data_IF_889813801040
#
_entry.id   IF_889813801040
#
_cell.length_a   1.000
_cell.length_b   1.000
_cell.length_c   1.000
_cell.angle_alpha   90.00
_cell.angle_beta   90.00
_cell.angle_gamma   90.00
#
_symmetry.space_group_name_H-M   'P 1'
#
loop_
_entity.id
_entity.type
_entity.pdbx_description
1 polymer ?
#
# COMPACT_ATOMS: atom_id res chain seq x y z
N UNK A 1 -10.80 21.33 -3.91
CA UNK A 1 -11.16 20.27 -4.05
C UNK A 1 -10.66 19.71 -3.43
N UNK A 2 -11.54 18.86 -2.62
CA UNK A 2 -11.43 17.80 -1.74
C UNK A 2 -10.75 16.79 -2.71
N UNK A 3 -9.38 16.19 -1.86
CA UNK A 3 -8.58 14.80 -2.73
C UNK A 3 -9.58 13.78 -2.03
N UNK A 4 -10.30 13.53 -3.40
CA UNK A 4 -10.88 11.50 -2.74
C UNK A 4 -9.72 11.06 -2.28
N UNK A 5 -10.36 10.34 -0.84
CA UNK A 5 -9.47 9.09 -0.50
C UNK A 5 -10.24 7.52 -0.56
N UNK A 6 -9.34 6.41 -0.37
CA UNK A 6 -10.21 5.36 -1.02
C UNK A 6 -10.64 5.04 0.65
N UNK A 7 -11.37 3.93 0.79
CA UNK A 7 -11.89 3.08 1.57
C UNK A 7 -11.12 1.82 1.47
N UNK A 8 -10.94 1.38 3.31
CA UNK A 8 -10.13 -0.09 3.38
C UNK A 8 -10.43 -0.98 2.18
N UNK A 9 -11.69 -1.26 2.44
CA UNK A 9 -12.47 -2.05 0.98
C UNK A 9 -11.98 -2.00 0.09
N UNK A 10 -11.72 -0.87 -0.95
CA UNK A 10 -11.51 -0.55 -1.96
C UNK A 10 -9.79 -0.74 -2.31
N UNK A 11 -9.12 -0.62 -1.49
CA UNK A 11 -7.39 -0.69 -1.30
C UNK A 11 -7.22 -2.24 -1.39
N UNK A 12 -7.89 -3.09 -0.33
CA UNK A 12 -7.88 -4.28 -0.08
C UNK A 12 -7.99 -4.88 -1.24
N UNK A 13 -9.11 -4.73 -1.72
CA UNK A 13 -10.37 -5.38 -3.14
C UNK A 13 -8.61 -4.87 -4.20
N UNK A 14 -8.16 -3.81 -4.54
CA UNK A 14 -7.11 -3.50 -5.95
C UNK A 14 -6.11 -4.19 -5.36
N UNK A 15 -5.29 -4.70 -4.15
CA UNK A 15 -4.24 -5.93 -3.75
C UNK A 15 -4.03 -6.85 -3.74
N UNK A 16 -5.82 -7.41 -3.85
CA UNK A 16 -6.11 -8.83 -3.69
C UNK A 16 -5.97 -9.05 -5.13
N UNK A 17 -6.74 -8.16 -6.20
CA UNK A 17 -6.93 -8.47 -7.55
C UNK A 17 -5.49 -8.11 -8.19
N UNK A 18 -4.81 -7.28 -7.48
CA UNK A 18 -3.52 -7.29 -8.45
C UNK A 18 -2.74 -8.43 -8.36
N UNK A 19 -2.39 -8.54 -10.14
CA UNK A 19 -1.56 -9.60 -10.60
C UNK A 19 -0.28 -9.70 -10.09
N UNK A 20 0.02 -9.13 -9.85
CA UNK A 20 1.87 -9.44 -9.05
C UNK A 20 1.61 -9.93 -7.17
N UNK A 21 0.50 -8.62 -7.12
CA UNK A 21 0.79 -8.41 -5.41
C UNK A 21 0.20 -9.64 -4.83
N UNK A 22 -1.33 -9.94 -4.73
CA UNK A 22 -1.82 -10.70 -4.62
C UNK A 22 -2.42 -11.02 -3.06
N UNK A 23 -2.50 -9.90 -2.54
CA UNK A 23 -2.19 -9.90 -1.31
C UNK A 23 -3.09 -11.05 -0.21
N UNK A 24 -2.77 -11.35 0.50
CA UNK A 24 -3.19 -12.99 0.84
C UNK A 24 -3.19 -12.69 2.71
N UNK A 25 -2.69 -11.57 3.40
CA UNK A 25 -2.68 -11.36 4.61
C UNK A 25 -4.23 -10.70 4.66
N UNK A 26 -4.35 -11.36 6.26
CA UNK A 26 -5.96 -10.59 7.02
C UNK A 26 -5.49 -9.24 7.69
N UNK A 27 -5.67 -8.52 6.96
CA UNK A 27 -5.83 -6.66 7.08
C UNK A 27 -6.98 -6.39 8.11
N UNK A 28 -6.42 -6.24 9.48
CA UNK A 28 -7.33 -5.57 10.48
C UNK A 28 -7.62 -4.41 10.45
N UNK A 29 -6.90 -2.95 10.14
CA UNK A 29 -6.69 -2.22 9.89
C UNK A 29 -5.83 -1.71 8.60
N UNK A 30 -6.64 -0.58 7.96
CA UNK A 30 -5.64 0.71 6.80
C UNK A 30 -5.96 1.81 7.22
N UNK A 31 -4.51 2.73 6.95
CA UNK A 31 -4.13 3.87 7.50
C UNK A 31 -3.79 4.42 5.22
N UNK A 32 -4.09 5.84 5.40
CA UNK A 32 -3.25 6.74 5.03
C UNK A 32 -2.11 6.82 5.65
N UNK A 33 -1.38 7.18 5.04
CA UNK A 33 0.16 7.64 5.73
C UNK A 33 0.76 9.10 4.71
N UNK A 34 1.91 9.48 4.19
CA UNK A 34 2.47 9.60 3.77
C UNK A 34 2.05 11.47 3.75
N UNK A 35 1.91 11.83 2.10
CA UNK A 35 1.26 13.31 1.95
C UNK A 35 0.05 13.77 1.88
N UNK A 36 -0.98 12.35 2.28
CA UNK A 36 -2.07 12.58 2.38
C UNK A 36 -2.54 12.65 3.67
N UNK A 37 -2.07 11.83 4.44
CA UNK A 37 -2.07 11.83 6.33
C UNK A 37 -1.66 13.14 6.89
N UNK A 38 -0.62 13.98 6.01
CA UNK A 38 -0.08 15.25 6.06
C UNK A 38 -1.17 16.32 5.68
N UNK A 39 -2.41 15.84 4.85
CA UNK A 39 -2.90 17.26 4.11
C UNK A 39 -2.03 18.41 3.17
N UNK A 40 -0.80 17.60 2.57
CA UNK A 40 -0.27 18.24 1.85
C UNK A 40 -0.33 17.40 0.69
N UNK A 41 -1.34 16.31 -0.01
CA UNK A 41 -1.19 15.42 -1.32
C UNK A 41 -1.95 16.43 -2.12
N UNK A 42 -1.59 16.26 -3.42
CA UNK A 42 -1.77 16.84 -4.71
C UNK A 42 -2.40 15.83 -5.67
N UNK A 43 -3.01 16.46 -6.79
CA UNK A 43 -3.83 15.48 -7.76
C UNK A 43 -2.78 14.32 -8.19
N UNK A 44 -1.07 14.92 -8.25
CA UNK A 44 -0.12 14.19 -8.63
C UNK A 44 -0.04 12.88 -8.02
N UNK A 45 -0.28 12.91 -6.30
CA UNK A 45 0.35 12.40 -5.36
C UNK A 45 -0.34 11.03 -5.25
N UNK A 46 1.05 10.25 -5.23
CA UNK A 46 1.02 8.64 -4.58
C UNK A 46 -0.20 8.46 -3.18
N UNK A 47 -0.83 7.17 -3.26
CA UNK A 47 -1.62 6.81 -1.79
C UNK A 47 -0.76 5.89 -0.98
N UNK A 48 -0.07 6.54 -0.16
CA UNK A 48 0.63 5.45 0.77
C UNK A 48 -0.63 4.82 1.56
N UNK A 49 -0.33 3.53 1.62
CA UNK A 49 -0.67 3.26 2.59
C UNK A 49 -0.10 2.25 3.59
N UNK A 50 -0.54 2.33 4.73
CA UNK A 50 -0.01 1.09 5.99
C UNK A 50 -1.44 0.07 6.39
N UNK A 51 -1.19 -1.24 5.97
CA UNK A 51 -1.78 -2.02 6.61
C UNK A 51 -1.16 -2.80 7.97
N UNK A 52 -2.31 -2.64 8.73
CA UNK A 52 -2.02 -3.67 9.89
C UNK A 52 -2.78 -5.04 9.48
N UNK A 53 -1.76 -6.16 9.70
CA UNK A 53 -2.34 -6.93 9.64
C UNK A 53 -1.93 -8.31 10.62
N UNK A 54 -2.73 -9.16 10.29
CA UNK A 54 -2.11 -10.06 11.83
C UNK A 54 -0.98 -10.92 11.67
N UNK A 55 -0.49 -10.71 12.85
CA UNK A 55 1.28 -11.49 13.00
C UNK A 55 1.11 -12.56 12.45
N UNK A 56 1.96 -13.27 11.92
CA UNK A 56 2.48 -14.86 11.04
C UNK A 56 3.74 -15.04 11.98
N UNK A 57 3.47 -16.17 13.05
CA UNK A 57 4.96 -16.75 13.50
C UNK A 57 6.00 -16.93 12.06
N UNK A 58 7.21 -16.49 12.71
CA UNK A 58 8.38 -16.39 12.25
C UNK A 58 8.34 -15.44 11.13
N UNK A 59 7.72 -14.61 10.79
CA UNK A 59 7.53 -13.69 10.20
C UNK A 59 7.27 -12.31 10.47
N UNK A 60 8.26 -11.06 10.55
CA UNK A 60 8.17 -9.62 10.52
C UNK A 60 7.20 -9.23 9.63
N UNK A 61 6.64 -8.15 9.96
CA UNK A 61 6.06 -6.84 9.08
C UNK A 61 7.24 -6.71 7.78
N UNK A 62 8.24 -6.32 8.29
CA UNK A 62 9.65 -5.99 7.28
C UNK A 62 9.86 -7.16 6.28
N UNK A 63 9.66 -8.34 6.78
CA UNK A 63 9.46 -9.17 5.72
C UNK A 63 8.35 -9.21 4.96
N UNK A 64 7.38 -8.99 4.89
CA UNK A 64 6.12 -8.69 4.69
C UNK A 64 6.53 -7.57 3.78
N UNK A 65 7.04 -5.94 3.97
CA UNK A 65 7.28 -4.98 2.84
C UNK A 65 8.18 -5.40 1.86
N UNK A 66 9.30 -6.33 2.55
CA UNK A 66 10.08 -6.56 1.12
C UNK A 66 9.63 -7.71 0.92
N UNK A 67 8.75 -8.99 0.63
CA UNK A 67 8.09 -9.44 -0.08
C UNK A 67 7.15 -8.92 -1.31
N UNK A 68 6.52 -7.99 -0.85
CA UNK A 68 5.75 -6.65 -1.53
C UNK A 68 6.84 -6.18 -2.84
N UNK A 69 7.62 -5.73 -2.28
CA UNK A 69 8.66 -4.39 -2.70
C UNK A 69 9.30 -5.30 -4.13
N UNK A 70 9.62 -6.92 -3.48
CA UNK A 70 10.80 -7.92 -4.80
C UNK A 70 10.02 -8.57 -5.57
N UNK A 71 8.17 -8.47 -5.19
CA UNK A 71 7.46 -9.12 -6.18
C UNK A 71 7.56 -7.98 -7.65
N UNK A 72 7.43 -6.99 -7.24
CA UNK A 72 7.38 -5.34 -8.29
C UNK A 72 8.90 -5.21 -8.63
N UNK A 73 10.05 -5.52 -8.00
CA UNK A 73 11.34 -4.89 -8.54
C UNK A 73 11.59 -6.84 -9.22
N UNK A 74 11.55 -7.60 -9.14
CA UNK A 74 11.22 -8.95 -10.11
C UNK A 74 11.10 -8.91 -11.48
N UNK A 75 9.29 -8.43 -11.37
CA UNK A 75 8.40 -7.96 -12.90
C UNK A 75 9.59 -7.01 -13.54
N UNK A 76 9.84 -6.25 -12.97
CA UNK A 76 11.03 -4.63 -13.58
C UNK A 76 12.01 -5.17 -14.28
N UNK A 77 12.50 -6.46 -13.80
CA UNK A 77 13.75 -7.07 -14.05
C UNK A 77 13.60 -7.67 -15.27
N UNK A 78 12.46 -8.48 -15.06
CA UNK A 78 12.31 -9.65 -16.25
C UNK A 78 11.66 -8.99 -17.19
N UNK A 79 11.26 -7.59 -17.48
CA UNK A 79 10.82 -6.96 -18.70
C UNK A 79 11.37 -6.12 -19.16
N UNK A 80 13.03 -6.07 -18.24
CA UNK A 80 13.54 -5.14 -19.13
C UNK A 80 13.22 -3.38 -18.74
N UNK A 81 12.24 -3.17 -17.70
CA UNK A 81 11.70 -1.68 -17.65
C UNK A 81 11.97 -0.56 -16.80
N UNK A 82 13.03 0.24 -17.24
CA UNK A 82 14.12 1.36 -17.07
C UNK A 82 12.97 2.47 -16.52
N UNK A 83 12.74 2.70 -15.10
CA UNK A 83 12.36 4.15 -14.69
C UNK A 83 11.04 3.80 -14.16
N UNK A 84 9.68 4.82 -14.18
CA UNK A 84 8.50 4.73 -13.93
C UNK A 84 7.47 3.83 -14.58
N UNK A 85 7.02 2.70 -14.07
CA UNK A 85 5.68 2.02 -14.79
C UNK A 85 4.63 1.84 -13.45
N UNK A 86 4.10 2.99 -13.53
CA UNK A 86 2.84 2.68 -12.62
C UNK A 86 1.84 2.06 -13.08
N UNK A 87 1.88 1.55 -13.92
CA UNK A 87 0.90 0.56 -14.48
C UNK A 87 1.08 -0.70 -13.69
N UNK A 88 2.21 -1.07 -13.63
CA UNK A 88 2.54 -2.38 -12.29
C UNK A 88 2.48 -2.30 -11.12
N UNK A 89 2.50 -1.37 -10.32
CA UNK A 89 1.91 -0.93 -9.30
C UNK A 89 0.86 -0.64 -9.25
N UNK A 90 0.00 -1.42 -7.91
CA UNK A 90 -1.41 -0.95 -7.74
C UNK A 90 -2.09 -0.16 -7.95
N UNK A 91 -3.38 0.61 -8.36
CA UNK A 91 -3.81 1.50 -8.64
C UNK A 91 -5.28 1.82 -7.95
N UNK A 92 -5.20 3.01 -7.53
CA UNK A 92 -6.79 3.84 -7.28
C UNK A 92 -7.26 4.64 -7.66
N UNK A 93 -8.25 4.82 -8.89
CA UNK A 93 -8.43 5.93 -9.42
C UNK A 93 -7.64 6.65 -10.06
N UNK A 94 -6.49 6.02 -10.75
CA UNK A 94 -5.57 6.77 -11.53
C UNK A 94 -4.28 6.99 -10.56
N UNK A 95 -4.21 7.02 -9.54
CA UNK A 95 -3.07 7.16 -8.15
C UNK A 95 -2.34 5.57 -8.74
N UNK A 96 -1.01 6.05 -8.33
CA UNK A 96 -0.38 4.48 -8.07
C UNK A 96 -0.47 4.52 -6.07
N UNK A 97 -0.73 3.30 -6.14
CA UNK A 97 -0.90 2.97 -4.11
C UNK A 97 0.45 2.04 -3.63
N UNK A 98 1.26 2.67 -2.81
CA UNK A 98 2.07 2.33 -2.34
C UNK A 98 2.04 1.65 -1.14
N UNK A 99 2.44 0.60 -0.63
CA UNK A 99 1.79 -0.10 0.67
C UNK A 99 3.32 -1.16 1.42
N UNK A 100 2.66 -0.44 2.76
CA UNK A 100 3.56 -0.88 3.92
C UNK A 100 2.83 -1.77 4.45
N UNK A 101 3.37 -2.38 5.46
CA UNK A 101 2.67 -3.43 6.58
C UNK A 101 3.37 -3.39 8.00
N UNK A 102 2.48 -3.77 8.81
CA UNK A 102 2.78 -3.34 10.44
C UNK A 102 1.96 -4.53 11.20
N UNK A 103 2.31 -4.42 12.36
CA UNK A 103 1.32 -5.78 12.70
C UNK A 103 0.78 -4.76 14.29
N UNK A 104 1.38 -3.56 14.53
CA UNK A 104 1.00 -3.16 15.73
C UNK A 104 1.24 -1.31 15.34
N UNK A 105 -0.02 -1.15 14.48
CA UNK A 105 -0.11 0.34 14.20
C UNK A 105 -0.49 1.16 15.37
N UNK A 106 -0.86 1.14 16.37
CA UNK A 106 -1.16 1.83 17.46
C UNK A 106 0.86 2.50 17.55
N UNK A 107 1.33 1.91 17.52
CA UNK A 107 2.95 2.02 17.75
C UNK A 107 3.54 2.53 16.87
N UNK A 108 3.18 2.52 15.67
CA UNK A 108 3.46 3.54 14.66
C UNK A 108 3.68 5.38 14.45
N UNK A 109 4.54 5.66 14.66
CA UNK A 109 4.97 7.00 14.79
C UNK A 109 4.16 8.24 13.35
N UNK A 110 4.33 7.72 12.47
CA UNK A 110 4.22 8.05 10.95
C UNK A 110 2.41 8.43 11.05
N UNK A 111 2.34 9.90 10.61
CA UNK A 111 1.62 10.92 11.01
C UNK A 111 0.65 9.66 9.87
N UNK A 112 -0.73 9.49 10.24
CA UNK A 112 -1.45 8.43 9.32
C UNK A 112 -2.75 8.72 10.17
N UNK A 113 -3.74 8.58 9.09
CA UNK A 113 -5.35 8.65 9.36
C UNK A 113 -6.29 7.35 9.22
N UNK A 114 -6.72 6.52 9.79
CA UNK A 114 -7.63 5.53 9.63
C UNK A 114 -8.44 5.54 8.54
N UNK A 115 -8.05 4.65 7.71
CA UNK A 115 -9.08 4.45 6.31
C UNK A 115 -10.83 3.77 7.08
N UNK A 116 -11.90 4.25 6.87
CA UNK A 116 -13.12 3.68 6.44
C UNK A 116 -12.86 2.36 6.58
N UNK A 117 -13.72 1.50 6.95
CA UNK A 117 -13.91 0.08 7.36
C UNK A 117 -15.24 0.07 5.58
#
# INVERSE_FOLDING_TARGET
MELKTPSQAEIVNVLRQHPLIRLREKVVRAFLIGSFAKGTANEDSDVDILLEVEPRSGQTAADLDEHYRQKLRQYFVTHDIRGKQDSAHPNWCGRRVDVYFTYAADTETRPKQQLKT
#
